data_IF_570393543488
#
_entry.id   IF_570393543488
#
_cell.length_a   1.000
_cell.length_b   1.000
_cell.length_c   1.000
_cell.angle_alpha   90.00
_cell.angle_beta   90.00
_cell.angle_gamma   90.00
#
_symmetry.space_group_name_H-M   'P 1'
#
loop_
_entity.id
_entity.type
_entity.pdbx_description
1 polymer ?
#
# COMPACT_ATOMS: atom_id res chain seq x y z
N UNK A 1 1.63 -12.29 -17.32
CA UNK A 1 2.19 -11.44 -17.45
C UNK A 1 2.50 -10.10 -16.82
N UNK A 2 3.59 -9.75 -15.91
CA UNK A 2 3.28 -8.43 -15.75
C UNK A 2 3.92 -7.41 -16.73
N UNK A 3 3.33 -6.79 -16.81
CA UNK A 3 3.58 -5.27 -18.04
C UNK A 3 4.75 -4.89 -18.03
N UNK A 4 5.54 -4.95 -16.63
CA UNK A 4 6.82 -4.22 -16.58
C UNK A 4 8.01 -5.26 -15.76
N UNK A 5 9.31 -5.49 -16.48
CA UNK A 5 10.22 -6.29 -15.49
C UNK A 5 10.53 -5.72 -14.19
N UNK A 6 10.79 -4.35 -14.44
CA UNK A 6 11.56 -3.92 -13.11
C UNK A 6 10.81 -2.91 -12.27
N UNK A 7 10.06 -2.17 -12.96
CA UNK A 7 9.40 -0.79 -12.07
C UNK A 7 7.98 -0.82 -11.57
N UNK A 8 7.46 -2.30 -11.74
CA UNK A 8 6.03 -1.78 -11.38
C UNK A 8 5.33 -1.15 -11.13
N UNK A 9 4.12 -0.92 -10.27
CA UNK A 9 3.52 0.37 -10.12
C UNK A 9 3.86 1.95 -10.87
N UNK A 10 5.30 2.01 -10.19
CA UNK A 10 6.07 3.18 -10.53
C UNK A 10 6.49 3.09 -11.88
N UNK A 11 6.21 2.29 -12.85
CA UNK A 11 6.01 2.70 -14.37
C UNK A 11 5.09 4.08 -14.67
N UNK A 12 4.26 4.20 -14.24
CA UNK A 12 3.25 5.22 -14.28
C UNK A 12 4.19 6.36 -14.34
N UNK A 13 5.04 6.76 -13.80
CA UNK A 13 5.92 8.19 -13.80
C UNK A 13 7.34 8.34 -15.16
N UNK A 14 6.94 7.16 -15.86
CA UNK A 14 7.47 7.35 -17.47
C UNK A 14 9.00 6.97 -17.21
N UNK A 15 9.98 8.10 -17.57
CA UNK A 15 11.16 8.12 -17.62
C UNK A 15 12.01 9.57 -16.35
N UNK A 16 10.67 10.33 -16.10
CA UNK A 16 11.14 11.29 -14.98
C UNK A 16 11.24 10.68 -13.29
N UNK A 17 12.17 11.72 -12.67
CA UNK A 17 12.46 11.37 -11.22
C UNK A 17 13.56 10.38 -11.15
N UNK A 18 14.00 9.37 -11.75
CA UNK A 18 15.41 8.76 -11.64
C UNK A 18 15.13 7.33 -11.22
N UNK A 19 16.16 6.04 -11.29
CA UNK A 19 15.62 5.39 -10.48
C UNK A 19 15.87 4.99 -8.90
N UNK A 20 16.49 5.69 -8.53
CA UNK A 20 16.98 5.42 -6.99
C UNK A 20 15.20 5.85 -6.68
N UNK A 21 14.49 7.15 -6.60
CA UNK A 21 13.35 7.66 -6.26
C UNK A 21 12.44 6.27 -6.53
N UNK A 22 12.21 6.35 -7.27
CA UNK A 22 11.46 4.83 -8.26
C UNK A 22 11.39 3.77 -7.23
N UNK A 23 12.76 3.51 -7.21
CA UNK A 23 13.04 2.19 -5.92
C UNK A 23 12.08 2.11 -4.71
N UNK A 24 12.85 3.60 -4.34
CA UNK A 24 12.19 3.81 -2.67
C UNK A 24 10.55 3.37 -2.72
N UNK A 25 9.98 4.66 -3.58
CA UNK A 25 8.51 4.61 -3.55
C UNK A 25 7.81 3.27 -3.76
N UNK A 26 8.45 2.54 -5.05
CA UNK A 26 7.81 1.37 -5.22
C UNK A 26 7.78 0.30 -3.84
N UNK A 27 8.79 0.07 -3.21
CA UNK A 27 9.45 -0.25 -1.51
C UNK A 27 8.01 0.38 -0.59
N UNK A 28 7.36 1.59 -0.77
CA UNK A 28 6.38 1.69 0.10
C UNK A 28 5.10 1.48 -1.05
N UNK A 29 4.74 1.38 -1.86
CA UNK A 29 3.53 0.97 -2.65
C UNK A 29 3.03 -0.73 -2.28
N UNK A 30 4.54 -1.14 -2.81
CA UNK A 30 4.25 -2.44 -2.81
C UNK A 30 3.53 -3.11 -1.05
N UNK A 31 4.16 -2.27 -0.20
CA UNK A 31 4.01 -2.65 1.45
C UNK A 31 2.02 -2.18 1.78
N UNK A 32 1.59 -1.19 0.85
CA UNK A 32 0.54 -0.22 0.87
C UNK A 32 -0.27 -1.19 0.81
N UNK A 33 -0.08 -2.05 -0.88
CA UNK A 33 -0.96 -2.67 -1.40
C UNK A 33 -1.21 -4.59 -1.13
N UNK A 34 -0.52 -4.83 0.16
CA UNK A 34 0.02 -5.73 1.12
C UNK A 34 -1.53 -5.85 1.61
N UNK A 35 -2.03 -7.18 1.29
CA UNK A 35 -3.12 -7.92 2.62
C UNK A 35 -2.57 -7.90 4.25
N UNK A 36 -3.39 -7.27 4.90
CA UNK A 36 -2.97 -7.27 6.67
C UNK A 36 -4.11 -8.12 6.94
N UNK A 37 -4.19 -8.77 8.09
CA UNK A 37 -4.80 -8.99 9.29
C UNK A 37 -5.62 -7.75 10.08
N UNK A 38 -6.66 -7.61 9.50
CA UNK A 38 -7.95 -6.89 10.40
C UNK A 38 -7.59 -6.66 11.78
N UNK A 39 -7.61 -6.32 12.93
CA UNK A 39 -6.92 -5.73 14.05
C UNK A 39 -8.26 -6.37 14.84
N UNK A 40 -10.13 -6.00 14.11
CA UNK A 40 -10.74 -6.84 14.95
C UNK A 40 -11.71 -7.59 14.38
N UNK A 41 -11.90 -8.07 12.74
CA UNK A 41 -11.76 -8.91 12.74
C UNK A 41 -11.32 -10.49 11.90
N UNK A 42 -9.90 -10.27 12.20
CA UNK A 42 -8.67 -10.93 12.08
C UNK A 42 -9.16 -11.33 10.39
N UNK A 43 -9.47 -11.15 9.70
CA UNK A 43 -9.41 -11.38 8.13
C UNK A 43 -8.41 -10.35 7.50
N UNK A 44 -7.69 -11.19 6.46
CA UNK A 44 -6.49 -11.11 5.54
C UNK A 44 -7.01 -10.08 4.53
N UNK A 45 -7.57 -8.62 4.71
CA UNK A 45 -7.89 -8.04 3.70
C UNK A 45 -7.21 -6.86 3.45
N UNK A 46 -7.05 -6.24 2.14
CA UNK A 46 -6.45 -5.25 1.49
C UNK A 46 -6.92 -3.82 2.34
N UNK A 47 -6.78 -3.28 3.41
CA UNK A 47 -6.87 -2.12 4.04
C UNK A 47 -6.57 -0.83 3.21
N UNK A 48 -8.37 -0.40 3.57
CA UNK A 48 -8.59 1.06 2.35
C UNK A 48 -7.91 2.54 3.23
N UNK A 49 -7.09 3.38 2.33
CA UNK A 49 -6.83 4.25 3.14
C UNK A 49 -7.64 5.26 3.12
N UNK A 50 -8.31 5.99 4.53
CA UNK A 50 -9.14 7.00 3.89
C UNK A 50 -8.31 8.43 4.00
N UNK A 51 -7.40 8.58 5.30
CA UNK A 51 -6.09 9.95 5.20
C UNK A 51 -4.85 9.68 5.74
N UNK A 52 -4.27 10.43 5.59
CA UNK A 52 -2.55 9.67 6.07
C UNK A 52 -2.77 9.31 7.63
N UNK A 53 -2.91 8.15 7.53
CA UNK A 53 -2.45 6.99 8.78
C UNK A 53 -3.84 6.80 9.36
N UNK A 54 -4.58 7.05 8.58
CA UNK A 54 -6.11 6.44 8.82
C UNK A 54 -6.22 5.00 7.97
N UNK A 55 -6.84 3.53 8.20
CA UNK A 55 -7.07 3.19 7.62
C UNK A 55 -8.29 2.58 8.04
N UNK A 56 -9.08 2.15 6.90
CA UNK A 56 -10.25 1.35 6.96
C UNK A 56 -10.65 -0.15 6.30
N UNK A 57 -11.19 -0.89 7.24
CA UNK A 57 -11.46 -2.13 6.67
C UNK A 57 -12.44 -2.58 6.06
N UNK A 58 -12.56 -3.14 5.08
CA UNK A 58 -13.59 -3.08 3.82
C UNK A 58 -14.87 -4.13 4.22
N UNK A 59 -14.07 -4.94 5.34
CA UNK A 59 -15.02 -6.11 5.42
C UNK A 59 -16.02 -5.41 6.23
N UNK A 60 -15.16 -4.94 7.62
CA UNK A 60 -16.12 -4.93 8.90
C UNK A 60 -16.30 -3.51 9.20
N UNK A 61 -15.73 -2.73 8.27
CA UNK A 61 -15.91 -0.91 8.13
C UNK A 61 -14.95 -0.09 9.33
N UNK A 62 -14.22 -0.92 10.21
CA UNK A 62 -13.37 -0.89 11.66
C UNK A 62 -12.27 0.47 10.90
N UNK A 63 -12.30 1.40 11.74
CA UNK A 63 -11.50 2.42 11.16
C UNK A 63 -10.15 2.45 12.42
N UNK A 64 -8.88 2.59 12.02
CA UNK A 64 -8.18 2.76 13.09
C UNK A 64 -6.94 3.57 12.87
N UNK A 65 -6.16 4.34 13.63
CA UNK A 65 -4.73 5.15 12.98
C UNK A 65 -3.52 3.85 13.36
N UNK A 66 -3.20 4.10 11.84
CA UNK A 66 -1.52 3.07 12.00
C UNK A 66 -0.77 4.05 11.06
N UNK A 67 0.28 3.53 10.91
CA UNK A 67 1.66 3.79 9.55
C UNK A 67 1.24 4.65 8.94
N UNK A 68 1.49 6.17 8.16
CA UNK A 68 1.40 6.34 7.06
C UNK A 68 1.59 6.45 5.74
N UNK A 69 2.03 5.19 5.84
CA UNK A 69 2.35 4.59 4.55
C UNK A 69 2.04 2.78 4.77
N UNK A 70 2.11 2.31 5.65
CA UNK A 70 2.06 1.03 5.51
C UNK A 70 0.70 0.73 6.84
N UNK A 71 -0.27 0.07 6.22
CA UNK A 71 -0.89 -0.55 6.51
C UNK A 71 -1.01 -1.98 7.96
N UNK A 72 -0.44 -1.20 8.90
CA UNK A 72 0.13 -2.18 9.98
C UNK A 72 -0.51 -2.51 10.85
N UNK A 73 -1.61 -3.30 11.05
CA UNK A 73 -2.62 -3.26 12.34
C UNK A 73 -1.22 -3.85 13.97
#
# INVERSE_FOLDING_TARGET
>A
MGKTKVVGETGSYGARYGMTVRRRTLKILRKRHEKVACPRCGKLVLMKRLSVGVWTCPSCAYTYAGPAHVAKA
#
